data_IF_370826451872
#
_entry.id   IF_370826451872
#
_cell.length_a   1.000
_cell.length_b   1.000
_cell.length_c   1.000
_cell.angle_alpha   90.00
_cell.angle_beta   90.00
_cell.angle_gamma   90.00
#
_symmetry.space_group_name_H-M   'P 1'
#
loop_
_entity.id
_entity.type
_entity.pdbx_description
1 polymer ?
#
# COMPACT_ATOMS: atom_id res chain seq x y z
N UNK A 1 -57.00 -5.77 -51.88
CA UNK A 1 -57.28 -5.05 -50.99
C UNK A 1 -56.28 -5.99 -50.13
N UNK A 2 -55.02 -5.44 -49.74
CA UNK A 2 -54.52 -4.10 -48.78
C UNK A 2 -54.46 -4.82 -47.47
N UNK A 3 -53.37 -5.65 -47.46
CA UNK A 3 -53.03 -6.17 -46.16
C UNK A 3 -51.52 -5.21 -45.74
N UNK A 4 -51.84 -4.30 -44.26
CA UNK A 4 -50.70 -3.62 -43.80
C UNK A 4 -49.12 -4.32 -43.44
N UNK A 5 -48.13 -4.00 -43.72
CA UNK A 5 -46.95 -4.07 -43.41
C UNK A 5 -46.78 -3.51 -41.99
N UNK A 6 -46.72 -4.02 -41.17
CA UNK A 6 -46.43 -3.82 -39.66
C UNK A 6 -45.00 -3.81 -39.55
N UNK A 7 -43.98 -2.64 -39.29
CA UNK A 7 -42.56 -2.99 -39.97
C UNK A 7 -42.20 -2.54 -37.95
N UNK A 8 -42.00 -3.56 -36.89
CA UNK A 8 -41.64 -3.47 -35.86
C UNK A 8 -39.78 -2.73 -35.82
N UNK A 9 -39.52 -1.76 -35.54
CA UNK A 9 -38.09 -1.32 -35.75
C UNK A 9 -37.74 -1.63 -34.33
N UNK A 10 -36.77 -2.17 -34.37
CA UNK A 10 -35.68 -2.53 -33.15
C UNK A 10 -34.81 -1.46 -32.95
N UNK A 11 -35.38 -0.71 -31.86
CA UNK A 11 -34.15 0.32 -31.19
C UNK A 11 -33.55 -0.21 -30.36
N UNK A 12 -32.47 -0.95 -30.72
CA UNK A 12 -31.41 -1.10 -30.10
C UNK A 12 -30.22 -0.03 -29.19
N UNK A 13 -30.82 0.60 -28.14
CA UNK A 13 -30.00 1.56 -27.35
C UNK A 13 -28.34 0.82 -26.65
N UNK A 14 -27.74 1.02 -27.52
CA UNK A 14 -26.13 1.09 -26.90
C UNK A 14 -26.63 1.68 -25.29
N UNK A 15 -27.02 1.34 -24.50
CA UNK A 15 -26.57 2.14 -23.08
C UNK A 15 -25.15 1.84 -22.97
N UNK A 16 -23.91 3.04 -23.39
CA UNK A 16 -22.83 3.00 -22.90
C UNK A 16 -22.38 2.09 -21.19
N UNK A 17 -21.72 0.78 -21.25
CA UNK A 17 -21.00 0.56 -20.49
C UNK A 17 -20.29 1.58 -19.34
N UNK A 18 -20.95 1.79 -18.72
CA UNK A 18 -20.14 2.31 -17.42
C UNK A 18 -18.75 1.63 -16.97
N UNK A 19 -17.70 2.28 -17.39
CA UNK A 19 -16.26 1.68 -17.05
C UNK A 19 -16.58 1.23 -15.89
N UNK A 20 -15.91 -0.06 -16.01
CA UNK A 20 -15.68 -0.95 -14.37
C UNK A 20 -14.36 0.04 -13.98
N UNK A 21 -14.82 0.80 -13.57
CA UNK A 21 -13.67 1.30 -12.71
C UNK A 21 -13.08 0.51 -11.67
N UNK A 22 -11.64 0.11 -11.77
CA UNK A 22 -11.11 -1.15 -10.71
C UNK A 22 -11.61 -0.92 -9.33
N UNK A 23 -12.24 -2.03 -8.56
CA UNK A 23 -12.29 -1.68 -7.71
C UNK A 23 -11.22 -2.11 -6.67
N UNK A 24 -10.66 -1.32 -5.89
CA UNK A 24 -9.53 -1.56 -5.15
C UNK A 24 -9.44 -2.47 -4.13
N UNK A 25 -8.52 -3.27 -4.06
CA UNK A 25 -8.54 -4.77 -2.79
C UNK A 25 -9.40 -4.55 -1.75
N UNK A 26 -10.28 -5.39 -1.71
CA UNK A 26 -11.28 -5.08 -0.51
C UNK A 26 -10.23 -4.58 0.62
N UNK A 27 -10.75 -3.86 1.54
CA UNK A 27 -10.53 -3.81 3.00
C UNK A 27 -10.48 -4.46 3.71
N UNK A 28 -11.03 -5.72 3.54
CA UNK A 28 -10.94 -7.22 4.24
C UNK A 28 -9.37 -7.82 4.07
N UNK A 29 -9.20 -7.82 2.27
CA UNK A 29 -8.00 -8.42 1.83
C UNK A 29 -6.88 -7.84 2.62
N UNK A 30 -6.67 -6.33 2.49
CA UNK A 30 -5.24 -6.21 3.00
C UNK A 30 -5.32 -5.81 4.05
N UNK A 31 -6.20 -6.39 5.28
CA UNK A 31 -5.94 -6.68 6.70
C UNK A 31 -5.38 -7.99 6.59
N UNK A 32 -5.83 -8.66 6.33
CA UNK A 32 -5.46 -10.58 5.50
C UNK A 32 -3.55 -10.11 5.37
N UNK A 33 -3.16 -9.26 4.47
CA UNK A 33 -1.93 -8.98 3.80
C UNK A 33 -0.96 -8.47 5.24
N UNK A 34 -1.83 -8.11 5.92
CA UNK A 34 -1.54 -6.80 7.42
C UNK A 34 -0.81 -8.01 8.31
N UNK A 35 -1.94 -8.57 8.67
CA UNK A 35 -1.89 -9.89 9.55
C UNK A 35 -0.31 -10.62 9.43
N UNK A 36 -0.43 -11.34 7.81
CA UNK A 36 0.54 -12.34 7.33
C UNK A 36 2.03 -11.37 7.55
N UNK A 37 2.14 -10.06 7.43
CA UNK A 37 3.37 -9.28 7.34
C UNK A 37 3.84 -9.06 8.67
N UNK A 38 2.82 -9.17 10.02
CA UNK A 38 3.05 -8.79 11.44
C UNK A 38 3.51 -9.92 11.96
N UNK A 39 2.89 -10.99 11.78
CA UNK A 39 3.52 -12.55 11.83
C UNK A 39 4.61 -12.60 11.33
N UNK A 40 5.04 -12.20 10.18
CA UNK A 40 6.27 -12.98 9.48
C UNK A 40 7.92 -12.22 10.23
N UNK A 41 7.32 -10.76 10.69
CA UNK A 41 7.73 -10.04 10.78
C UNK A 41 8.79 -10.34 12.64
N UNK A 42 7.44 -10.69 13.29
CA UNK A 42 7.37 -11.11 14.61
C UNK A 42 8.40 -12.83 14.73
N UNK A 43 8.30 -13.09 14.02
CA UNK A 43 9.50 -14.01 14.04
C UNK A 43 11.49 -14.00 13.71
N UNK A 44 10.79 -12.63 13.14
CA UNK A 44 12.49 -12.44 13.04
C UNK A 44 13.38 -12.38 14.56
N UNK A 45 12.36 -11.14 15.07
CA UNK A 45 12.20 -10.43 16.30
C UNK A 45 13.63 -12.15 17.23
N UNK A 46 13.46 -13.04 17.86
CA UNK A 46 13.68 -13.94 18.25
C UNK A 46 14.39 -14.28 17.79
N UNK A 47 15.10 -14.33 16.49
CA UNK A 47 16.65 -14.34 15.68
C UNK A 47 17.30 -13.73 16.08
N UNK A 48 17.15 -12.17 15.51
CA UNK A 48 17.80 -10.95 15.82
C UNK A 48 18.36 -10.80 17.36
N UNK A 49 17.66 -11.83 18.27
CA UNK A 49 18.16 -11.95 19.55
C UNK A 49 19.27 -12.30 20.04
N UNK A 50 19.13 -13.33 19.13
CA UNK A 50 20.73 -14.55 19.20
C UNK A 50 21.50 -13.99 18.55
N UNK A 51 21.82 -13.00 17.17
CA UNK A 51 22.73 -12.31 16.62
C UNK A 51 23.69 -11.54 17.71
N UNK A 52 25.04 -11.86 17.52
CA UNK A 52 26.03 -11.83 18.23
C UNK A 52 26.94 -10.86 17.43
N UNK A 53 26.48 -9.65 16.68
CA UNK A 53 27.18 -8.77 15.85
C UNK A 53 28.65 -7.97 16.44
N UNK A 54 28.46 -8.02 18.11
CA UNK A 54 29.32 -7.26 18.25
C UNK A 54 30.95 -8.19 18.73
N UNK A 55 30.79 -9.45 18.88
CA UNK A 55 31.64 -10.49 19.13
C UNK A 55 32.02 -10.86 17.49
N UNK A 56 31.24 -10.57 16.40
CA UNK A 56 31.94 -11.00 15.22
C UNK A 56 32.79 -9.78 14.78
N UNK A 57 32.68 -8.67 15.43
CA UNK A 57 33.87 -7.37 14.93
C UNK A 57 34.79 -7.65 15.66
N UNK A 58 34.74 -8.49 17.21
CA UNK A 58 36.18 -8.75 17.73
C UNK A 58 37.00 -10.00 16.57
N UNK A 59 36.53 -10.58 15.78
CA UNK A 59 36.82 -11.99 15.14
C UNK A 59 37.08 -11.03 13.50
N UNK A 60 36.78 -9.55 13.66
CA UNK A 60 37.63 -9.33 12.08
C UNK A 60 36.28 -8.72 11.37
N UNK A 61 35.01 -8.61 11.64
CA UNK A 61 33.73 -8.45 10.74
C UNK A 61 33.69 -7.15 10.88
N UNK A 62 33.44 -6.39 9.60
CA UNK A 62 32.91 -5.31 9.53
C UNK A 62 31.96 -4.70 10.64
N UNK A 63 32.17 -2.94 11.13
CA UNK A 63 31.47 -2.46 12.28
C UNK A 63 29.92 -2.45 11.73
N UNK A 64 29.84 -2.40 10.49
CA UNK A 64 28.38 -2.24 9.64
C UNK A 64 27.91 -3.16 10.27
N UNK A 65 28.09 -4.41 10.70
CA UNK A 65 27.03 -5.30 11.42
C UNK A 65 26.41 -5.21 12.41
N UNK A 66 27.10 -4.38 13.47
CA UNK A 66 26.50 -3.87 15.02
C UNK A 66 25.51 -3.15 14.17
N UNK A 67 25.87 -2.24 13.04
CA UNK A 67 24.68 -0.86 12.70
C UNK A 67 23.86 -1.96 12.05
N UNK A 68 23.71 -2.71 11.05
CA UNK A 68 23.08 -3.68 10.87
C UNK A 68 21.69 -4.15 11.43
N UNK A 69 22.55 -4.55 12.65
CA UNK A 69 21.82 -5.51 13.59
C UNK A 69 20.62 -4.05 14.58
N UNK A 70 21.37 -3.30 15.13
CA UNK A 70 20.91 -2.52 15.62
C UNK A 70 19.51 -1.64 15.06
N UNK A 71 19.99 -1.61 13.47
CA UNK A 71 18.86 -0.88 12.89
C UNK A 71 17.75 -2.08 12.32
N UNK A 72 17.86 -3.16 11.97
CA UNK A 72 16.96 -4.16 12.05
C UNK A 72 16.01 -4.31 13.20
N UNK A 73 16.11 -4.25 14.27
CA UNK A 73 16.08 -3.97 15.65
C UNK A 73 14.71 -3.25 15.59
N UNK A 74 15.49 -2.07 15.14
CA UNK A 74 14.27 -0.62 15.00
C UNK A 74 13.24 -0.66 14.12
N UNK A 75 13.60 -1.47 12.89
CA UNK A 75 13.00 -1.77 11.71
C UNK A 75 11.43 -2.99 12.26
N UNK A 76 12.08 -3.98 12.72
CA UNK A 76 11.06 -4.95 13.20
C UNK A 76 10.07 -4.08 13.95
N UNK A 77 10.26 -3.02 15.00
CA UNK A 77 9.16 -2.63 16.09
C UNK A 77 8.46 -1.52 15.15
N UNK A 78 9.06 -0.63 14.08
CA UNK A 78 8.38 -0.03 13.07
C UNK A 78 7.17 -0.47 12.36
N UNK A 79 7.52 -1.58 11.64
CA UNK A 79 6.86 -2.57 10.84
C UNK A 79 5.91 -2.71 11.37
N UNK A 80 5.58 -3.13 12.65
CA UNK A 80 4.73 -3.30 13.84
C UNK A 80 3.76 -2.87 13.67
N UNK A 81 4.01 -1.50 13.98
CA UNK A 81 3.65 0.11 14.79
C UNK A 81 2.85 0.31 13.00
N UNK A 82 3.70 0.93 12.00
CA UNK A 82 3.50 0.69 10.52
C UNK A 82 1.70 0.32 10.02
N UNK A 83 2.18 -1.16 9.97
CA UNK A 83 0.80 -2.03 9.83
C UNK A 83 -0.48 -2.12 10.67
N UNK A 84 -0.05 -1.95 11.87
CA UNK A 84 -1.29 -1.35 12.90
C UNK A 84 -2.60 0.07 12.41
N UNK A 85 -1.21 1.08 12.11
CA UNK A 85 -1.75 1.91 12.09
C UNK A 85 -2.69 2.13 10.68
N UNK A 86 -2.01 1.47 9.63
CA UNK A 86 -2.85 0.82 8.18
C UNK A 86 -3.83 0.21 8.61
N UNK A 87 -4.02 -1.15 9.03
CA UNK A 87 -5.14 -1.48 9.45
C UNK A 87 -6.14 -1.10 9.85
N UNK A 88 -5.97 0.21 11.03
CA UNK A 88 -7.15 1.37 11.07
C UNK A 88 -7.18 1.84 10.09
N UNK A 89 -6.50 2.41 9.28
CA UNK A 89 -7.12 3.69 8.07
C UNK A 89 -6.06 2.88 6.78
N UNK A 90 -7.04 1.89 6.29
CA UNK A 90 -6.58 1.64 4.90
C UNK A 90 -6.15 2.70 3.87
N UNK A 91 -7.46 3.70 4.00
CA UNK A 91 -7.14 4.65 2.62
C UNK A 91 -5.81 5.75 3.09
N UNK A 92 -5.44 5.26 3.72
CA UNK A 92 -3.85 6.17 4.31
C UNK A 92 -2.43 6.12 3.52
N UNK A 93 -2.58 6.41 1.68
CA UNK A 93 -1.04 6.42 1.19
C UNK A 93 -0.04 6.28 2.06
N UNK A 94 -0.07 7.22 2.43
CA UNK A 94 1.35 7.76 3.14
C UNK A 94 2.05 6.73 4.56
N UNK A 95 0.62 5.95 5.17
CA UNK A 95 1.07 4.69 5.97
C UNK A 95 1.29 3.97 5.30
N UNK A 96 0.98 3.35 4.24
CA UNK A 96 1.07 2.05 3.19
C UNK A 96 2.36 2.37 2.43
N UNK A 97 2.64 3.50 2.46
CA UNK A 97 4.30 3.36 1.30
C UNK A 97 5.46 3.54 2.73
N UNK A 98 5.13 4.46 4.24
CA UNK A 98 5.99 4.15 4.85
C UNK A 98 6.00 2.75 5.65
N UNK A 99 4.98 1.71 5.84
CA UNK A 99 5.45 0.34 6.09
C UNK A 99 6.11 -0.64 5.03
N UNK A 100 6.01 -0.19 3.36
CA UNK A 100 6.32 -0.89 2.30
C UNK A 100 8.55 -0.19 3.05
N UNK A 101 8.29 1.05 2.43
CA UNK A 101 9.97 1.49 2.81
C UNK A 101 10.58 0.50 3.70
N UNK A 102 9.62 0.45 5.11
CA UNK A 102 10.23 -0.35 6.49
C UNK A 102 10.65 -1.48 5.96
N UNK A 103 9.21 -2.50 5.44
CA UNK A 103 9.54 -3.91 5.15
C UNK A 103 10.80 -4.18 4.08
N UNK A 104 11.24 -3.05 3.03
CA UNK A 104 12.13 -3.20 2.17
C UNK A 104 13.86 -2.97 3.38
N UNK A 105 13.59 -1.44 4.08
CA UNK A 105 15.02 -1.09 4.64
C UNK A 105 15.03 -2.87 5.61
N UNK A 106 13.76 -3.17 6.27
CA UNK A 106 14.71 -4.57 6.78
C UNK A 106 14.81 -5.91 6.28
N UNK A 107 14.63 -5.96 4.99
CA UNK A 107 14.75 -7.08 3.84
C UNK A 107 16.52 -6.97 3.81
N UNK A 108 16.90 -5.76 3.27
CA UNK A 108 18.21 -5.23 3.06
C UNK A 108 19.02 -5.77 4.34
N UNK A 109 18.69 -5.23 5.62
CA UNK A 109 19.35 -5.03 6.87
C UNK A 109 19.52 -7.12 7.16
N UNK A 110 18.30 -7.87 7.33
CA UNK A 110 18.13 -9.27 7.26
C UNK A 110 18.84 -9.76 6.56
N UNK A 111 19.23 -9.55 5.12
CA UNK A 111 19.79 -10.40 4.30
C UNK A 111 21.20 -9.98 4.74
N UNK A 112 21.69 -9.05 5.25
CA UNK A 112 23.06 -8.46 5.55
C UNK A 112 23.60 -9.39 6.92
N UNK A 113 22.63 -9.22 7.79
CA UNK A 113 22.91 -10.18 8.84
C UNK A 113 22.88 -11.81 8.58
N UNK A 114 22.09 -12.30 7.84
CA UNK A 114 21.94 -13.44 7.65
C UNK A 114 23.69 -13.75 6.67
N UNK A 115 24.09 -13.15 6.09
CA UNK A 115 25.96 -13.39 5.09
C UNK A 115 26.90 -13.19 6.63
N UNK A 116 26.30 -12.53 8.15
CA UNK A 116 27.53 -12.48 8.97
C UNK A 116 27.03 -13.68 9.60
N UNK A 117 25.91 -14.05 9.89
CA UNK A 117 25.58 -15.45 10.80
C UNK A 117 26.35 -16.49 10.26
N UNK A 118 26.36 -16.25 8.50
CA UNK A 118 27.06 -17.75 7.98
C UNK A 118 28.22 -17.26 7.90
N UNK A 119 28.91 -16.36 7.96
CA UNK A 119 30.44 -16.45 8.22
C UNK A 119 30.81 -16.63 9.87
N UNK A 120 30.41 -15.73 10.72
CA UNK A 120 30.56 -15.85 11.74
C UNK A 120 30.23 -16.42 12.99
N UNK A 121 29.12 -17.44 13.08
CA UNK A 121 28.73 -17.73 13.76
C UNK A 121 27.73 -18.85 13.59
N UNK A 122 26.79 -18.69 13.09
CA UNK A 122 25.62 -19.87 12.92
C UNK A 122 24.98 -19.82 11.87
N UNK A 123 25.37 -21.11 10.56
CA UNK A 123 24.90 -21.35 9.19
C UNK A 123 23.69 -21.56 9.29
N UNK A 124 22.88 -22.48 10.51
CA UNK A 124 21.54 -22.66 10.67
C UNK A 124 21.23 -21.52 10.75
N UNK A 125 21.28 -20.31 11.35
CA UNK A 125 20.08 -19.30 11.92
C UNK A 125 20.27 -18.39 10.46
N UNK A 126 21.15 -18.55 9.74
CA UNK A 126 21.28 -17.58 8.33
C UNK A 126 20.13 -18.12 7.22
N UNK A 127 19.93 -19.63 6.99
CA UNK A 127 19.35 -20.23 6.92
C UNK A 127 17.54 -20.35 7.15
N UNK A 128 17.37 -19.68 8.45
CA UNK A 128 16.09 -19.40 9.31
C UNK A 128 16.23 -18.50 8.87
N UNK A 129 17.01 -17.31 8.86
CA UNK A 129 16.14 -16.13 8.75
C UNK A 129 15.82 -16.24 6.60
N UNK A 130 16.63 -16.33 5.99
CA UNK A 130 16.35 -16.33 4.65
C UNK A 130 15.43 -17.23 3.83
N UNK A 131 15.00 -18.20 5.03
CA UNK A 131 13.48 -19.07 4.70
C UNK A 131 12.41 -17.83 5.21
N UNK A 132 12.25 -17.10 6.33
CA UNK A 132 11.47 -16.20 6.44
C UNK A 132 11.56 -15.00 5.87
N UNK A 133 12.26 -14.68 5.40
CA UNK A 133 12.33 -13.10 3.45
C UNK A 133 11.85 -13.95 3.10
N UNK A 134 12.38 -15.29 2.36
CA UNK A 134 11.17 -15.69 1.28
C UNK A 134 10.06 -15.81 1.54
N UNK A 135 9.61 -16.17 2.83
CA UNK A 135 8.05 -16.41 2.96
C UNK A 135 7.10 -15.19 2.90
N UNK A 136 7.99 -14.24 3.40
CA UNK A 136 7.30 -13.21 3.24
C UNK A 136 7.17 -12.27 1.89
N UNK A 137 7.71 -12.67 1.14
CA UNK A 137 7.69 -12.29 -0.85
C UNK A 137 6.64 -12.02 -1.41
N UNK A 138 5.41 -13.09 -0.91
CA UNK A 138 3.65 -12.75 -1.51
C UNK A 138 3.61 -11.61 -0.94
N UNK A 139 3.34 -11.38 0.28
CA UNK A 139 2.96 -10.59 1.41
C UNK A 139 3.64 -8.76 0.93
N UNK A 140 4.91 -8.96 0.82
CA UNK A 140 5.41 -7.80 0.09
C UNK A 140 4.80 -7.08 -0.97
N UNK A 141 4.62 -8.31 -2.27
CA UNK A 141 4.14 -8.13 -3.45
C UNK A 141 2.60 -7.77 -3.19
N UNK A 142 1.67 -8.45 -2.36
CA UNK A 142 0.14 -8.01 -2.51
C UNK A 142 0.34 -6.24 -1.11
N UNK A 143 1.10 -6.10 -0.97
CA UNK A 143 0.95 -4.50 -0.11
C UNK A 143 1.68 -3.72 -1.20
N UNK A 144 2.96 -4.09 -2.30
CA UNK A 144 3.29 -3.28 -3.01
C UNK A 144 1.60 -3.05 -4.21
N UNK A 145 0.92 -4.39 -4.82
CA UNK A 145 -0.04 -4.03 -5.38
C UNK A 145 -0.95 -3.23 -5.17
N UNK A 146 -1.84 -3.23 -3.57
CA UNK A 146 -2.50 -2.67 -2.77
C UNK A 146 -2.03 -0.95 -3.00
N UNK A 147 -0.86 -0.32 -2.76
CA UNK A 147 -0.11 0.87 -2.70
C UNK A 147 -0.47 1.65 -3.92
N UNK A 148 0.11 0.36 -5.44
CA UNK A 148 -0.66 1.08 -6.68
C UNK A 148 -2.26 1.17 -6.97
N UNK A 149 -2.61 0.41 -6.56
CA UNK A 149 -4.29 0.37 -6.06
C UNK A 149 -4.68 1.64 -5.66
N UNK A 150 -4.63 1.56 -4.47
CA UNK A 150 -4.78 2.81 -3.67
C UNK A 150 -4.33 4.59 -4.45
N UNK A 151 -3.18 4.45 -5.31
CA UNK A 151 -2.90 5.71 -5.44
C UNK A 151 -3.45 6.04 -6.77
N UNK A 152 -4.08 5.03 -7.39
CA UNK A 152 -4.80 5.18 -8.74
C UNK A 152 -6.08 5.67 -8.46
N UNK A 153 -7.14 4.99 -7.63
CA UNK A 153 -7.89 5.04 -6.72
C UNK A 153 -8.12 6.84 -6.72
N UNK A 154 -7.03 7.32 -5.57
CA UNK A 154 -7.10 8.55 -5.18
C UNK A 154 -6.58 9.45 -6.24
N UNK A 155 -5.68 9.15 -7.22
CA UNK A 155 -6.21 9.82 -8.16
C UNK A 155 -7.26 10.18 -9.60
N UNK A 156 -7.96 9.24 -9.29
CA UNK A 156 -9.40 9.22 -9.79
C UNK A 156 -10.43 10.58 -8.95
N UNK A 157 -10.51 9.57 -7.64
CA UNK A 157 -11.35 10.92 -6.59
C UNK A 157 -10.76 12.32 -7.09
N UNK A 158 -9.41 12.59 -6.66
CA UNK A 158 -9.23 14.05 -7.55
C UNK A 158 -9.45 14.69 -8.70
N UNK A 159 -9.66 13.82 -10.15
CA UNK A 159 -10.04 14.16 -10.78
C UNK A 159 -11.46 14.39 -10.92
N UNK A 160 -11.85 13.93 -10.60
CA UNK A 160 -13.64 13.94 -10.44
C UNK A 160 -14.25 15.57 -9.56
N UNK A 161 -13.06 15.19 -8.27
CA UNK A 161 -12.86 16.54 -7.34
C UNK A 161 -12.89 17.50 -8.05
N UNK A 162 -11.94 17.95 -8.91
CA UNK A 162 -11.42 18.91 -9.90
C UNK A 162 -12.80 19.38 -10.74
N UNK A 163 -13.15 18.42 -11.62
CA UNK A 163 -14.15 18.34 -12.64
C UNK A 163 -15.67 18.99 -11.91
N UNK A 164 -15.36 18.51 -10.98
CA UNK A 164 -16.64 19.22 -10.29
C UNK A 164 -16.36 20.35 -9.62
N UNK A 165 -15.42 20.77 -9.36
CA UNK A 165 -15.25 22.11 -8.57
C UNK A 165 -14.91 23.44 -10.05
N UNK A 166 -14.82 22.96 -11.23
CA UNK A 166 -15.03 23.51 -11.94
C UNK A 166 -16.22 23.73 -12.52
N UNK A 167 -17.08 22.91 -12.26
CA UNK A 167 -18.51 22.75 -13.01
C UNK A 167 -19.58 23.99 -11.89
N UNK A 168 -18.86 23.82 -11.05
CA UNK A 168 -19.71 24.74 -9.89
C UNK A 168 -19.36 26.05 -9.81
N UNK A 169 -17.39 26.71 -10.62
CA UNK A 169 -17.44 27.94 -11.06
C UNK A 169 -18.03 27.85 -11.88
N UNK A 170 -18.29 27.43 -13.25
CA UNK A 170 -19.05 27.79 -14.26
C UNK A 170 -20.54 28.20 -13.87
N UNK A 171 -21.11 27.75 -13.35
CA UNK A 171 -22.16 27.81 -12.87
C UNK A 171 -22.26 29.30 -12.10
N UNK A 172 -21.26 29.61 -10.70
CA UNK A 172 -21.22 30.94 -10.21
C UNK A 172 -21.00 31.48 -11.01
N UNK A 173 -20.65 32.19 -12.24
CA UNK A 173 -20.01 32.75 -12.66
C UNK A 173 -21.11 33.11 -13.41
N UNK A 174 -22.07 31.95 -14.65
CA UNK A 174 -23.23 32.01 -15.08
C UNK A 174 -24.29 32.61 -14.31
N UNK A 175 -24.48 32.98 -13.21
CA UNK A 175 -25.51 33.53 -12.76
C UNK A 175 -25.60 34.81 -13.39
N UNK A 176 -27.00 35.24 -13.63
CA UNK A 176 -27.72 37.00 -14.01
C UNK A 176 -27.59 37.80 -12.76
N UNK A 177 -27.19 38.86 -12.39
CA UNK A 177 -27.25 39.56 -11.57
C UNK A 177 -28.25 39.63 -10.96
N UNK A 178 -28.80 39.83 -9.50
CA UNK A 178 -29.97 39.83 -8.81
C UNK A 178 -30.57 41.51 -9.32
N UNK A 179 -32.25 41.03 -10.07
CA UNK A 179 -32.89 41.85 -10.12
C UNK A 179 -33.05 43.08 -9.80
N UNK A 180 -33.24 44.77 -9.79
CA UNK A 180 -33.04 45.49 -8.94
C UNK A 180 -34.48 45.87 -8.36
N UNK A 181 -34.50 45.73 -7.08
CA UNK A 181 -35.47 46.10 -6.00
C UNK A 181 -36.51 46.68 -6.96
N UNK A 182 -37.56 46.85 -6.20
CA UNK A 182 -39.00 47.61 -7.17
C UNK A 182 -39.14 48.91 -6.00
N UNK A 183 -39.45 49.71 -6.30
CA UNK A 183 -39.31 51.07 -5.08
C UNK A 183 -40.60 50.91 -4.59
N UNK A 184 -40.50 51.11 -3.06
CA UNK A 184 -41.70 51.03 -2.62
C UNK A 184 -42.33 52.14 -2.60
N UNK A 185 -43.71 52.26 -2.65
CA UNK A 185 -44.53 53.19 -2.88
C UNK A 185 -45.09 54.24 -1.61
#
# INVERSE_FOLDING_TARGET
MRLPVVALLAASFPCLSLGQGGGITSEWDIRGTLKSVSSQVGRIEPILEQVRAKEWVERGAPRTYVEHWESARGHVEGVRLAGEALSEKPQKLSIAMDLFFRLQALDRLVGSLAEGLNKYQNPALAELLAGLLRESSESREGLRHYIMELAEYKEQEFEVMDKEAQRCRGVLVSQPPPRPAKPKP
#
